data_IF_344773765607
#
_entry.id   IF_344773765607
#
_cell.length_a   1.000
_cell.length_b   1.000
_cell.length_c   1.000
_cell.angle_alpha   90.00
_cell.angle_beta   90.00
_cell.angle_gamma   90.00
#
_symmetry.space_group_name_H-M   'P 1'
#
loop_
_entity.id
_entity.type
_entity.pdbx_description
1 polymer ?
#
# COMPACT_ATOMS: atom_id res chain seq x y z
N UNK A 1 66.76 -37.28 69.75
CA UNK A 1 66.25 -38.71 69.70
C UNK A 1 65.14 -38.42 69.10
N UNK A 2 64.53 -38.36 67.87
CA UNK A 2 65.13 -37.87 66.21
C UNK A 2 64.18 -37.04 65.59
N UNK A 3 65.11 -35.99 65.27
CA UNK A 3 65.22 -35.61 63.91
C UNK A 3 63.95 -35.53 62.84
N UNK A 4 63.45 -34.93 62.71
CA UNK A 4 62.69 -34.38 60.84
C UNK A 4 63.47 -32.92 61.06
N UNK A 5 63.72 -33.33 59.32
CA UNK A 5 64.39 -32.09 58.65
C UNK A 5 63.51 -30.86 57.94
N UNK A 6 64.02 -29.71 57.73
CA UNK A 6 63.43 -28.70 56.92
C UNK A 6 62.52 -28.57 55.81
N UNK A 7 61.65 -27.64 55.80
CA UNK A 7 61.65 -27.20 54.41
C UNK A 7 60.47 -25.66 54.30
N UNK A 8 61.76 -24.51 54.40
CA UNK A 8 61.05 -23.37 53.79
C UNK A 8 60.06 -23.21 52.70
N UNK A 9 59.30 -21.56 52.61
CA UNK A 9 58.17 -21.77 51.38
C UNK A 9 58.87 -21.31 49.85
N UNK A 10 58.34 -22.25 48.83
CA UNK A 10 58.10 -21.24 47.70
C UNK A 10 57.45 -20.05 47.25
N UNK A 11 58.47 -18.86 46.70
CA UNK A 11 57.87 -17.84 46.11
C UNK A 11 57.11 -18.39 45.34
N UNK A 12 55.89 -17.60 45.29
CA UNK A 12 54.88 -17.28 43.91
C UNK A 12 54.81 -15.59 43.67
N UNK A 13 55.17 -15.45 42.50
CA UNK A 13 55.08 -14.09 42.22
C UNK A 13 54.20 -12.66 41.47
N UNK A 14 54.68 -11.77 41.88
CA UNK A 14 54.47 -10.49 41.68
C UNK A 14 53.15 -10.11 40.41
N UNK A 15 51.82 -10.61 40.90
CA UNK A 15 50.96 -10.28 39.83
C UNK A 15 50.51 -8.92 39.91
N UNK A 16 50.76 -8.04 38.94
CA UNK A 16 50.66 -6.94 38.46
C UNK A 16 48.91 -6.65 38.50
N UNK A 17 48.68 -5.20 38.93
CA UNK A 17 47.10 -4.71 39.71
C UNK A 17 46.85 -4.97 37.78
N UNK A 18 45.72 -5.04 37.29
CA UNK A 18 45.06 -4.89 36.41
C UNK A 18 43.66 -4.25 36.38
N UNK A 19 43.88 -2.61 36.94
CA UNK A 19 42.79 -1.90 37.28
C UNK A 19 41.77 -2.54 36.12
N UNK A 20 40.24 -2.93 36.39
CA UNK A 20 39.22 -2.84 35.32
C UNK A 20 39.00 -1.47 35.16
N UNK A 21 39.25 -0.88 34.14
CA UNK A 21 38.27 0.36 33.81
C UNK A 21 36.83 0.75 33.68
N UNK A 22 36.23 1.61 34.58
CA UNK A 22 34.78 1.88 34.44
C UNK A 22 34.93 2.37 33.22
N UNK A 23 33.46 2.18 32.99
CA UNK A 23 32.75 2.31 31.56
C UNK A 23 32.54 3.69 31.88
N UNK A 24 33.05 4.94 30.83
CA UNK A 24 32.74 5.80 30.74
C UNK A 24 31.33 6.38 30.54
N UNK A 25 30.42 7.17 31.31
CA UNK A 25 28.85 7.17 31.25
C UNK A 25 28.60 8.52 30.04
N UNK A 26 29.11 8.27 28.82
CA UNK A 26 29.26 9.05 27.55
C UNK A 26 29.64 8.84 26.52
N UNK A 27 29.10 7.98 25.75
CA UNK A 27 29.16 7.64 24.53
C UNK A 27 27.22 7.38 24.14
N UNK A 28 26.96 7.68 24.04
CA UNK A 28 25.07 7.54 22.85
C UNK A 28 25.55 7.25 21.35
N UNK A 29 25.74 5.72 21.40
CA UNK A 29 25.69 5.58 19.95
C UNK A 29 24.39 5.38 19.95
N UNK A 30 23.90 6.44 18.80
CA UNK A 30 23.46 6.69 17.89
C UNK A 30 22.72 5.31 16.90
N UNK A 31 21.28 4.49 16.98
CA UNK A 31 20.81 3.55 16.38
C UNK A 31 20.83 3.47 14.90
N UNK A 32 21.49 3.27 14.05
CA UNK A 32 21.73 3.02 12.24
C UNK A 32 20.02 3.64 12.25
N UNK A 33 19.64 4.60 11.84
CA UNK A 33 18.05 4.65 11.16
C UNK A 33 18.00 4.27 9.89
N UNK A 34 17.17 2.85 10.11
CA UNK A 34 16.78 2.39 8.80
C UNK A 34 15.53 2.57 8.75
N UNK A 35 15.06 3.41 7.38
CA UNK A 35 13.88 3.96 6.92
C UNK A 35 13.45 2.57 5.82
N UNK A 36 12.21 1.57 6.32
CA UNK A 36 10.97 0.89 6.25
C UNK A 36 10.35 1.97 5.53
N UNK A 37 9.96 1.53 4.06
CA UNK A 37 8.94 2.23 3.53
C UNK A 37 8.33 3.86 3.88
N UNK A 38 9.25 4.76 3.82
CA UNK A 38 9.70 6.17 3.58
C UNK A 38 8.85 6.31 5.45
N UNK A 39 8.50 5.71 6.29
CA UNK A 39 8.39 5.86 7.36
C UNK A 39 9.92 5.78 8.60
N UNK A 40 10.02 7.22 9.32
CA UNK A 40 11.17 7.24 10.59
C UNK A 40 10.72 6.34 11.33
N UNK A 41 11.65 5.42 12.00
CA UNK A 41 11.70 4.58 13.21
C UNK A 41 11.50 5.80 14.28
N UNK A 42 11.88 6.68 14.13
CA UNK A 42 11.66 7.75 15.39
C UNK A 42 10.35 7.94 15.39
N UNK A 43 9.55 7.84 14.26
CA UNK A 43 8.09 8.15 15.02
C UNK A 43 7.12 7.39 15.69
N UNK A 44 7.68 6.16 15.64
CA UNK A 44 7.53 5.59 16.76
C UNK A 44 7.89 5.56 18.46
N UNK A 45 8.41 6.15 18.32
CA UNK A 45 8.75 6.53 19.61
C UNK A 45 8.33 8.10 20.19
N UNK A 46 7.39 8.61 19.46
CA UNK A 46 7.16 9.94 19.48
C UNK A 46 5.78 10.14 19.52
N UNK A 47 4.59 9.49 19.72
CA UNK A 47 3.31 9.28 19.68
C UNK A 47 2.50 8.59 20.53
N UNK A 48 2.43 9.64 21.68
CA UNK A 48 1.74 9.45 23.31
C UNK A 48 1.62 10.46 23.43
N UNK A 49 1.59 12.24 22.92
CA UNK A 49 1.36 12.93 23.51
C UNK A 49 -0.03 13.12 24.12
N UNK A 50 -0.53 12.93 25.13
CA UNK A 50 -2.07 12.47 25.72
C UNK A 50 -2.11 11.76 27.00
N UNK A 51 -1.64 10.39 26.62
CA UNK A 51 -1.72 9.78 28.04
C UNK A 51 -0.76 9.15 28.68
N UNK A 52 -0.97 9.86 30.05
CA UNK A 52 0.61 9.30 31.00
C UNK A 52 1.08 8.14 30.74
N UNK A 53 2.72 7.83 30.99
CA UNK A 53 3.16 7.19 31.37
C UNK A 53 2.69 6.16 31.69
N UNK A 54 2.35 4.74 30.95
CA UNK A 54 2.04 3.67 31.24
C UNK A 54 2.42 3.38 33.03
N UNK A 55 2.80 3.45 33.75
CA UNK A 55 3.29 2.68 35.13
C UNK A 55 2.47 1.42 35.03
N UNK A 56 3.04 0.37 33.89
CA UNK A 56 2.46 -1.07 33.68
C UNK A 56 3.26 -1.76 35.33
N UNK A 57 3.37 -1.28 35.86
CA UNK A 57 4.13 -1.47 37.77
C UNK A 57 2.96 -1.31 38.68
N UNK A 58 2.57 -0.30 38.68
CA UNK A 58 1.31 -0.17 38.95
C UNK A 58 0.23 -0.69 38.87
N UNK A 59 -0.14 -0.84 37.69
CA UNK A 59 -1.80 -1.65 36.88
C UNK A 59 -2.09 -3.01 37.15
N UNK A 60 -0.29 -3.82 36.81
CA UNK A 60 -0.32 -4.93 36.88
C UNK A 60 0.61 -5.43 38.17
N UNK A 61 0.68 -6.15 39.06
CA UNK A 61 1.48 -6.75 39.90
C UNK A 61 2.31 -7.87 39.41
N UNK A 62 3.56 -7.77 39.79
CA UNK A 62 5.01 -8.94 39.50
C UNK A 62 4.19 -10.24 39.54
N UNK A 63 4.55 -11.01 38.84
CA UNK A 63 4.27 -12.18 38.73
C UNK A 63 5.25 -12.99 39.48
N UNK A 64 4.88 -13.97 40.37
CA UNK A 64 5.91 -15.60 41.10
C UNK A 64 6.84 -15.47 40.09
N UNK A 65 7.81 -15.35 40.68
CA UNK A 65 9.28 -16.19 40.03
C UNK A 65 8.75 -17.57 39.19
N UNK A 66 9.30 -17.78 38.23
CA UNK A 66 8.73 -19.30 37.50
C UNK A 66 7.31 -18.97 36.49
N UNK A 67 6.42 -17.71 36.94
CA UNK A 67 5.72 -18.03 36.85
C UNK A 67 5.16 -16.75 34.99
N UNK A 68 6.18 -15.74 35.49
CA UNK A 68 5.68 -15.10 34.01
C UNK A 68 5.89 -15.24 33.00
N UNK A 69 5.77 -17.05 32.62
CA UNK A 69 5.01 -17.45 30.78
C UNK A 69 4.03 -18.03 30.78
N UNK A 70 3.20 -17.96 32.31
CA UNK A 70 1.84 -19.05 32.66
C UNK A 70 0.72 -18.02 31.60
N UNK A 71 -0.55 -18.79 31.62
CA UNK A 71 -1.36 -18.35 30.84
C UNK A 71 -2.16 -17.13 31.45
N UNK A 72 -1.91 -17.05 32.65
CA UNK A 72 -2.05 -15.89 33.55
C UNK A 72 -0.65 -14.93 33.95
N UNK A 73 -0.31 -14.98 32.88
CA UNK A 73 0.78 -14.13 33.31
C UNK A 73 0.93 -12.26 33.03
N UNK A 74 1.32 -11.92 33.53
CA UNK A 74 0.75 -10.54 33.73
C UNK A 74 1.24 -9.72 32.20
N UNK A 75 2.62 -10.47 31.27
CA UNK A 75 2.83 -9.87 30.10
C UNK A 75 2.15 -10.11 29.03
N UNK A 76 0.62 -10.85 29.48
CA UNK A 76 -0.53 -11.07 28.02
C UNK A 76 -1.62 -10.19 28.23
N UNK A 77 -2.06 -9.89 28.99
CA UNK A 77 -2.43 -8.80 29.25
C UNK A 77 -2.05 -7.08 29.04
N UNK A 78 -0.74 -6.97 29.09
CA UNK A 78 -0.05 -5.49 28.65
C UNK A 78 0.18 -5.80 27.07
N UNK A 79 1.04 -6.85 26.49
CA UNK A 79 1.12 -6.83 25.11
C UNK A 79 -0.97 -6.41 24.39
N UNK A 80 -1.32 -7.36 25.16
CA UNK A 80 -2.32 -7.24 24.13
C UNK A 80 -3.11 -5.90 24.34
N UNK A 81 -2.70 -5.26 25.52
CA UNK A 81 -3.54 -3.74 25.68
C UNK A 81 -2.42 -2.50 24.26
N UNK A 82 -1.28 -3.23 24.08
CA UNK A 82 -0.26 -2.20 24.10
C UNK A 82 -0.26 -2.80 21.99
N UNK A 83 -0.37 -3.87 21.96
CA UNK A 83 -1.22 -4.11 20.23
C UNK A 83 -2.33 -3.51 20.10
N UNK A 84 -3.13 -4.00 20.56
CA UNK A 84 -4.91 -3.09 20.75
C UNK A 84 -4.50 -1.55 19.92
N UNK A 85 -3.54 -0.60 21.23
CA UNK A 85 -3.74 0.32 20.67
C UNK A 85 -2.38 0.72 19.31
N UNK A 86 -1.37 0.16 19.02
CA UNK A 86 -0.46 -0.02 17.72
C UNK A 86 -1.94 -0.38 16.43
N UNK A 87 -2.16 -1.73 16.74
CA UNK A 87 -3.07 -2.21 15.86
C UNK A 87 -4.57 -0.91 15.34
N UNK A 88 -5.14 -0.64 16.37
CA UNK A 88 -5.82 0.65 16.25
C UNK A 88 -5.43 1.80 15.39
N UNK A 89 -3.97 2.59 15.96
CA UNK A 89 -3.57 3.14 15.00
C UNK A 89 -3.00 3.45 13.47
N UNK A 90 -2.47 1.96 13.31
CA UNK A 90 -2.11 1.13 12.14
C UNK A 90 -3.33 1.11 10.95
N UNK A 91 -4.46 0.62 11.30
CA UNK A 91 -5.42 0.67 10.99
C UNK A 91 -6.43 1.54 10.48
N UNK A 92 -6.60 2.48 11.79
CA UNK A 92 -7.07 4.07 11.44
C UNK A 92 -6.32 4.52 10.56
N UNK A 93 -4.68 4.52 9.89
CA UNK A 93 -4.37 5.37 9.16
C UNK A 93 -4.49 4.93 7.94
N UNK A 94 -4.47 3.52 7.32
CA UNK A 94 -4.69 3.18 6.52
C UNK A 94 -5.75 2.65 5.96
N UNK A 95 -6.97 2.50 6.80
CA UNK A 95 -8.70 2.86 6.41
C UNK A 95 -8.77 4.74 5.96
N UNK A 96 -7.93 5.73 6.83
CA UNK A 96 -8.49 6.81 6.31
C UNK A 96 -7.63 7.41 4.78
N UNK A 97 -6.43 6.42 4.98
CA UNK A 97 -5.72 6.43 3.59
C UNK A 97 -6.76 6.35 2.15
N UNK A 98 -7.64 4.41 2.29
CA UNK A 98 -7.87 4.20 1.31
C UNK A 98 -9.10 4.37 1.05
N UNK A 99 -10.07 5.23 2.29
CA UNK A 99 -10.92 6.25 1.86
C UNK A 99 -10.98 7.44 0.82
N UNK A 100 -9.81 7.62 1.08
CA UNK A 100 -9.63 9.11 0.40
C UNK A 100 -9.11 8.78 -0.96
N UNK A 101 -8.38 7.37 -1.12
CA UNK A 101 -8.07 6.51 -2.57
C UNK A 101 -9.34 6.45 -3.43
N UNK A 102 -10.26 6.21 -2.55
CA UNK A 102 -11.84 5.44 -3.14
C UNK A 102 -12.39 6.31 -3.50
N UNK A 103 -12.95 8.09 -2.81
CA UNK A 103 -13.76 8.59 -3.06
C UNK A 103 -13.01 9.29 -4.70
N UNK A 104 -11.26 9.58 -4.92
CA UNK A 104 -10.47 10.05 -5.88
C UNK A 104 -10.62 9.15 -6.86
N UNK A 105 -11.27 7.63 -6.61
CA UNK A 105 -10.93 6.71 -7.88
C UNK A 105 -12.33 6.60 -8.33
N UNK A 106 -13.49 7.03 -7.87
CA UNK A 106 -14.71 6.98 -8.23
C UNK A 106 -15.08 8.85 -8.27
N UNK A 107 -14.61 9.47 -8.27
CA UNK A 107 -14.70 10.58 -8.84
C UNK A 107 -13.63 11.09 -10.34
N UNK A 108 -12.70 10.19 -10.45
CA UNK A 108 -11.92 9.97 -11.46
C UNK A 108 -12.49 9.20 -12.19
N UNK A 109 -13.28 8.17 -11.64
CA UNK A 109 -13.57 7.16 -13.09
C UNK A 109 -15.15 7.64 -13.65
N UNK A 110 -15.75 8.63 -12.78
CA UNK A 110 -17.32 9.59 -13.79
C UNK A 110 -16.39 10.02 -14.74
N UNK A 111 -15.88 11.29 -14.47
CA UNK A 111 -14.81 11.70 -14.94
C UNK A 111 -14.49 11.06 -16.24
N UNK A 112 -13.73 10.07 -15.61
CA UNK A 112 -13.24 9.18 -17.31
C UNK A 112 -14.29 8.29 -18.35
N UNK A 113 -15.18 8.79 -17.61
CA UNK A 113 -16.55 7.56 -18.35
C UNK A 113 -17.17 8.61 -19.50
N UNK A 114 -16.98 9.88 -18.71
CA UNK A 114 -17.68 10.83 -19.80
C UNK A 114 -17.34 11.45 -20.89
N UNK A 115 -15.81 11.39 -20.53
CA UNK A 115 -14.84 11.40 -22.23
C UNK A 115 -14.66 9.85 -22.73
N UNK A 116 -15.00 8.82 -22.04
CA UNK A 116 -14.94 7.74 -22.53
C UNK A 116 -16.07 7.26 -23.54
N UNK A 117 -17.39 7.61 -23.07
CA UNK A 117 -18.51 7.73 -23.86
C UNK A 117 -18.41 9.44 -25.04
N UNK A 118 -18.36 10.07 -24.79
CA UNK A 118 -17.63 11.04 -26.11
C UNK A 118 -16.89 10.52 -27.18
N UNK A 119 -16.18 9.70 -26.85
CA UNK A 119 -14.96 9.36 -28.32
C UNK A 119 -15.13 8.36 -28.31
N UNK A 120 -15.99 7.04 -27.67
CA UNK A 120 -16.47 5.60 -28.36
C UNK A 120 -17.06 5.55 -29.96
N UNK A 121 -17.62 7.00 -30.05
CA UNK A 121 -18.56 7.15 -31.53
C UNK A 121 -17.50 7.22 -32.67
N UNK A 122 -16.16 7.83 -32.54
CA UNK A 122 -15.25 8.29 -32.86
C UNK A 122 -14.71 6.90 -33.78
N UNK A 123 -14.67 5.71 -32.77
CA UNK A 123 -14.24 4.90 -33.40
C UNK A 123 -15.40 4.03 -34.44
N UNK A 124 -16.53 4.21 -34.59
CA UNK A 124 -17.67 3.75 -34.72
C UNK A 124 -17.69 4.45 -36.65
N UNK A 125 -17.76 3.71 -37.68
CA UNK A 125 -18.59 4.66 -38.99
C UNK A 125 -19.48 5.43 -38.98
N UNK A 126 -18.98 6.38 -39.30
CA UNK A 126 -19.97 7.94 -39.13
C UNK A 126 -20.68 7.43 -40.29
N UNK A 127 -21.90 6.82 -40.34
CA UNK A 127 -23.09 6.77 -41.45
C UNK A 127 -23.34 7.49 -41.98
N UNK A 128 -23.27 9.29 -41.42
CA UNK A 128 -24.03 10.09 -41.92
C UNK A 128 -22.84 10.78 -42.93
N UNK A 129 -21.47 11.17 -42.29
CA UNK A 129 -20.49 11.62 -43.64
C UNK A 129 -20.49 10.56 -44.29
N UNK A 130 -20.73 9.12 -44.60
CA UNK A 130 -20.48 8.16 -45.24
C UNK A 130 -21.97 8.33 -46.28
N UNK A 131 -22.92 8.70 -45.80
CA UNK A 131 -24.01 9.02 -46.58
C UNK A 131 -24.09 10.37 -47.42
N UNK A 132 -23.40 11.69 -46.68
CA UNK A 132 -22.96 12.93 -47.21
C UNK A 132 -21.72 12.67 -48.12
N UNK A 133 -20.79 11.67 -48.27
CA UNK A 133 -20.11 12.06 -49.02
C UNK A 133 -20.71 11.08 -50.33
N UNK A 134 -21.30 10.23 -50.11
CA UNK A 134 -22.12 9.17 -51.52
C UNK A 134 -23.19 10.25 -51.99
N UNK A 135 -23.88 11.13 -51.07
CA UNK A 135 -24.65 11.68 -51.82
C UNK A 135 -23.93 12.93 -52.57
N UNK A 136 -22.85 13.26 -52.29
CA UNK A 136 -22.04 14.63 -53.20
C UNK A 136 -21.53 13.96 -54.26
N UNK A 137 -21.27 12.68 -54.08
CA UNK A 137 -20.59 11.81 -55.21
C UNK A 137 -21.40 11.81 -56.58
N UNK A 138 -23.07 11.18 -55.92
CA UNK A 138 -24.07 11.26 -57.07
C UNK A 138 -24.39 12.90 -57.62
N UNK A 139 -24.03 13.66 -56.49
CA UNK A 139 -24.57 14.88 -56.83
C UNK A 139 -23.48 15.60 -58.24
N UNK A 140 -22.28 14.98 -57.99
CA UNK A 140 -21.57 15.20 -58.77
C UNK A 140 -21.30 14.39 -59.99
N UNK A 141 -21.74 13.24 -60.18
CA UNK A 141 -21.86 12.56 -61.31
C UNK A 141 -22.84 12.90 -62.10
N UNK A 142 -24.47 13.76 -61.41
CA UNK A 142 -25.43 14.01 -61.95
C UNK A 142 -25.23 15.07 -62.14
N UNK A 143 -24.31 15.95 -62.11
CA UNK A 143 -24.20 17.32 -62.61
C UNK A 143 -23.12 17.31 -63.88
N UNK A 144 -22.58 16.12 -64.05
CA UNK A 144 -21.44 16.03 -65.28
C UNK A 144 -21.85 15.36 -66.15
N UNK A 145 -23.29 15.38 -66.27
CA UNK A 145 -23.85 14.45 -67.78
C UNK A 145 -23.42 12.97 -67.90
N UNK A 146 -23.13 11.73 -67.48
CA UNK A 146 -23.11 10.69 -67.56
C UNK A 146 -21.64 9.91 -66.90
N UNK A 147 -20.96 10.98 -66.95
CA UNK A 147 -19.80 10.16 -66.16
C UNK A 147 -19.96 8.68 -65.13
N UNK A 148 -19.31 7.66 -65.32
CA UNK A 148 -19.27 6.74 -64.28
C UNK A 148 -19.42 6.60 -63.09
N UNK A 149 -20.33 6.18 -62.51
CA UNK A 149 -20.71 6.34 -60.97
C UNK A 149 -19.51 5.13 -60.32
N UNK A 150 -18.16 5.67 -59.90
CA UNK A 150 -17.21 4.57 -59.20
C UNK A 150 -18.08 4.17 -57.98
N UNK A 151 -18.86 3.31 -57.87
CA UNK A 151 -19.46 2.95 -56.47
C UNK A 151 -18.46 2.16 -55.97
N UNK A 152 -17.92 2.17 -54.66
CA UNK A 152 -17.00 1.56 -54.05
C UNK A 152 -17.43 0.05 -53.70
N UNK A 153 -16.69 -1.18 -53.97
CA UNK A 153 -17.04 -2.12 -53.58
C UNK A 153 -17.88 -2.50 -51.98
N UNK A 154 -17.67 -1.39 -51.26
CA UNK A 154 -17.71 -1.90 -49.66
C UNK A 154 -18.44 -0.83 -49.23
N UNK A 155 -19.27 -0.20 -48.25
CA UNK A 155 -19.58 0.98 -47.70
C UNK A 155 -18.29 1.31 -46.43
N UNK A 156 -18.14 0.58 -46.32
CA UNK A 156 -16.56 -0.08 -45.30
C UNK A 156 -15.39 0.91 -45.65
N UNK A 157 -15.42 0.73 -47.18
CA UNK A 157 -14.16 1.15 -47.83
C UNK A 157 -13.26 2.84 -47.83
N UNK A 158 -14.43 3.78 -47.02
CA UNK A 158 -13.92 5.33 -46.42
C UNK A 158 -13.71 5.19 -44.99
N UNK A 159 -13.85 3.84 -44.20
CA UNK A 159 -13.38 4.17 -42.77
C UNK A 159 -12.56 3.31 -42.91
N UNK A 160 -11.40 4.08 -42.33
CA UNK A 160 -10.09 3.52 -41.83
C UNK A 160 -10.44 4.24 -40.32
N UNK A 161 -10.50 3.99 -39.11
CA UNK A 161 -9.99 4.79 -37.75
C UNK A 161 -8.26 5.06 -38.12
N UNK A 162 -8.24 6.52 -37.60
CA UNK A 162 -6.78 6.73 -37.79
C UNK A 162 -6.50 6.32 -36.40
N UNK A 163 -4.81 5.73 -36.60
CA UNK A 163 -4.29 4.77 -35.45
C UNK A 163 -4.23 5.69 -34.33
N UNK A 164 -4.15 7.00 -34.46
CA UNK A 164 -4.52 8.01 -32.98
C UNK A 164 -5.41 7.85 -32.35
N UNK A 165 -6.88 7.60 -32.67
CA UNK A 165 -8.18 7.37 -32.41
C UNK A 165 -8.31 5.75 -31.62
N UNK A 166 -7.65 4.83 -32.03
CA UNK A 166 -7.40 3.38 -31.45
C UNK A 166 -6.53 3.59 -30.16
N UNK A 167 -5.51 4.41 -30.33
CA UNK A 167 -4.46 4.18 -29.50
C UNK A 167 -4.83 5.08 -28.07
N UNK A 168 -5.74 6.13 -28.34
CA UNK A 168 -6.38 7.43 -27.32
C UNK A 168 -7.61 6.39 -26.81
N UNK A 169 -8.57 6.16 -27.63
CA UNK A 169 -9.54 5.42 -26.42
C UNK A 169 -8.63 4.14 -25.74
N UNK A 170 -7.97 3.32 -26.07
CA UNK A 170 -7.25 2.46 -25.58
C UNK A 170 -6.35 2.50 -24.03
N UNK A 171 -6.12 3.91 -24.31
CA UNK A 171 -4.89 4.55 -22.94
C UNK A 171 -6.17 5.10 -22.12
N UNK A 172 -7.47 5.33 -22.63
CA UNK A 172 -8.51 6.39 -21.95
C UNK A 172 -9.26 4.40 -21.12
N UNK A 173 -9.31 3.46 -21.95
CA UNK A 173 -9.70 2.36 -20.86
C UNK A 173 -8.85 1.75 -20.12
N UNK A 174 -7.74 1.62 -20.75
CA UNK A 174 -6.24 1.31 -19.67
C UNK A 174 -6.64 1.49 -18.22
N UNK A 175 -7.09 3.50 -18.47
CA UNK A 175 -6.58 3.88 -17.14
C UNK A 175 -7.81 4.03 -16.21
N UNK A 176 -8.93 3.56 -16.94
CA UNK A 176 -10.21 3.80 -16.16
C UNK A 176 -10.12 1.81 -15.73
N UNK A 177 -10.53 0.90 -16.26
CA UNK A 177 -9.62 -0.30 -15.48
C UNK A 177 -8.73 -0.41 -14.66
N UNK A 178 -7.36 0.65 -14.85
CA UNK A 178 -6.49 0.37 -13.76
C UNK A 178 -7.02 1.51 -12.69
N UNK A 179 -8.12 2.35 -12.61
CA UNK A 179 -8.51 2.68 -11.62
C UNK A 179 -9.63 2.18 -10.89
N UNK A 180 -10.55 1.27 -11.08
CA UNK A 180 -11.69 0.74 -11.12
C UNK A 180 -11.20 -0.41 -10.29
N UNK A 181 -10.00 -1.45 -11.07
CA UNK A 181 -8.85 -2.52 -10.34
C UNK A 181 -8.11 -1.76 -9.08
N UNK A 182 -7.77 -0.34 -9.03
CA UNK A 182 -7.44 -0.28 -7.40
C UNK A 182 -8.34 0.12 -6.33
N UNK A 183 -9.36 0.46 -7.31
CA UNK A 183 -11.23 0.80 -5.92
C UNK A 183 -11.13 -1.05 -5.60
N UNK A 184 -11.12 -1.73 -6.27
CA UNK A 184 -11.58 -2.98 -5.72
C UNK A 184 -10.71 -3.62 -4.70
N UNK A 185 -9.28 -3.90 -4.86
CA UNK A 185 -8.68 -3.78 -4.14
C UNK A 185 -7.98 -3.38 -2.96
N UNK A 186 -8.51 -1.56 -3.01
CA UNK A 186 -8.73 -1.10 -2.13
C UNK A 186 -9.68 -1.28 -0.91
N UNK A 187 -10.96 -1.90 -1.66
CA UNK A 187 -12.18 -2.58 -0.55
C UNK A 187 -11.69 -3.89 -0.08
N UNK A 188 -10.89 -4.40 -0.84
CA UNK A 188 -11.03 -6.05 -0.37
C UNK A 188 -9.97 -5.49 1.01
N UNK A 189 -9.01 -4.56 0.59
CA UNK A 189 -8.07 -4.44 1.73
C UNK A 189 -8.79 -4.01 2.69
N UNK A 190 -9.88 -3.03 3.07
CA UNK A 190 -10.86 -2.52 3.52
C UNK A 190 -11.55 -4.09 4.56
N UNK A 191 -11.83 -4.65 4.00
CA UNK A 191 -12.80 -5.66 4.53
C UNK A 191 -11.72 -6.34 5.42
N UNK A 192 -10.56 -6.71 4.82
CA UNK A 192 -9.60 -7.56 5.34
C UNK A 192 -9.10 -7.07 6.68
N UNK A 193 -8.83 -5.54 6.89
CA UNK A 193 -8.51 -4.97 7.89
C UNK A 193 -9.89 -4.71 9.21
N UNK A 194 -10.90 -4.46 8.60
CA UNK A 194 -11.75 -5.08 8.97
C UNK A 194 -11.96 -6.48 9.91
N UNK A 195 -11.83 -7.25 9.44
CA UNK A 195 -11.71 -8.68 9.82
C UNK A 195 -10.50 -9.20 10.77
N UNK A 196 -9.49 -8.17 10.75
CA UNK A 196 -8.52 -8.18 11.39
C UNK A 196 -8.49 -8.00 13.11
N UNK A 197 -9.26 -6.50 13.05
CA UNK A 197 -9.59 -5.67 14.04
C UNK A 197 -10.62 -6.93 14.98
N UNK A 198 -11.30 -7.73 14.18
CA UNK A 198 -12.82 -8.13 14.91
C UNK A 198 -12.48 -8.82 15.94
N UNK A 199 -12.43 -8.90 17.43
CA UNK A 199 -12.03 -9.18 18.81
C UNK A 199 -12.98 -10.66 18.84
N UNK A 200 -11.98 -11.56 19.03
CA UNK A 200 -11.97 -12.78 19.52
C UNK A 200 -12.24 -12.72 21.28
N UNK A 201 -13.44 -12.03 21.30
CA UNK A 201 -13.69 -11.95 22.88
C UNK A 201 -13.99 -13.23 24.10
N UNK A 202 -13.50 -14.35 23.07
CA UNK A 202 -14.09 -15.58 24.92
C UNK A 202 -12.71 -16.23 24.98
N UNK A 203 -11.93 -15.52 24.71
CA UNK A 203 -10.51 -16.34 25.11
C UNK A 203 -9.81 -15.53 25.90
N UNK A 204 -8.38 -17.00 26.27
CA UNK A 204 -7.63 -16.42 27.55
C UNK A 204 -6.21 -15.36 26.97
N UNK A 205 -5.91 -14.50 27.51
CA UNK A 205 -5.25 -13.14 27.18
C UNK A 205 -3.90 -13.65 26.66
N UNK A 206 -3.29 -15.38 26.95
CA UNK A 206 -2.41 -15.60 25.99
C UNK A 206 -2.70 -16.18 24.68
N UNK A 207 -4.32 -16.69 24.53
CA UNK A 207 -4.79 -17.11 23.22
C UNK A 207 -4.87 -15.91 22.64
N UNK A 208 -5.51 -14.96 23.16
CA UNK A 208 -5.67 -13.81 22.04
C UNK A 208 -4.24 -13.02 21.84
N UNK A 209 -3.46 -13.23 22.99
CA UNK A 209 -2.36 -12.66 22.19
C UNK A 209 -1.55 -13.58 20.78
N UNK A 210 -1.88 -14.87 20.48
CA UNK A 210 -0.72 -15.95 19.85
C UNK A 210 -2.11 -15.56 18.79
N UNK A 211 -3.56 -15.24 18.90
CA UNK A 211 -4.46 -15.18 17.19
C UNK A 211 -3.93 -13.92 17.26
N UNK A 212 -3.89 -12.54 17.62
CA UNK A 212 -3.62 -11.79 17.45
C UNK A 212 -2.22 -11.72 16.58
N UNK A 213 -1.21 -12.05 16.81
CA UNK A 213 0.07 -12.21 16.57
C UNK A 213 0.20 -13.21 15.38
N UNK A 214 -0.53 -14.52 14.98
CA UNK A 214 -0.66 -15.40 13.76
C UNK A 214 -1.65 -14.24 12.52
N UNK A 215 -2.56 -13.90 13.11
CA UNK A 215 -3.14 -12.26 12.21
C UNK A 215 -2.29 -11.64 11.36
N UNK A 216 -1.61 -10.83 12.58
CA UNK A 216 -0.16 -9.90 12.17
C UNK A 216 0.69 -10.30 10.96
N UNK A 217 1.21 -11.51 11.91
CA UNK A 217 1.99 -12.42 10.94
C UNK A 217 1.19 -13.09 9.06
N UNK A 218 0.26 -13.05 9.41
CA UNK A 218 -0.80 -13.67 7.93
C UNK A 218 -0.28 -12.26 7.29
N UNK A 219 -0.96 -10.86 7.86
CA UNK A 219 -0.71 -9.36 6.80
C UNK A 219 0.36 -9.08 6.62
N UNK A 220 1.62 -9.59 7.11
CA UNK A 220 3.03 -9.40 6.62
C UNK A 220 3.47 -10.37 5.35
N UNK A 221 2.48 -11.80 5.91
CA UNK A 221 3.20 -12.76 4.60
C UNK A 221 2.59 -12.48 3.50
N UNK A 222 1.22 -11.71 3.61
CA UNK A 222 0.31 -11.88 2.45
C UNK A 222 1.01 -10.35 2.15
N UNK A 223 1.89 -9.84 2.72
CA UNK A 223 2.23 -8.27 2.12
C UNK A 223 1.29 -7.10 2.17
N UNK A 224 0.08 -7.36 2.93
CA UNK A 224 -1.12 -6.00 3.03
C UNK A 224 -0.32 -4.83 2.77
N UNK A 225 0.76 -4.43 3.81
CA UNK A 225 1.45 -3.13 3.74
C UNK A 225 1.41 -2.64 2.18
N UNK A 226 2.39 -3.50 1.51
CA UNK A 226 3.23 -3.23 0.22
C UNK A 226 1.90 -3.08 -0.42
N UNK A 227 0.63 -3.83 -0.93
CA UNK A 227 -0.61 -3.76 -1.30
C UNK A 227 -0.88 -2.31 -1.43
N UNK A 228 -1.29 -1.93 0.51
CA UNK A 228 -1.79 -0.78 0.18
C UNK A 228 -0.81 0.74 -0.07
N UNK A 229 0.53 0.44 0.17
CA UNK A 229 1.45 1.62 -0.44
C UNK A 229 1.57 1.60 -1.77
N UNK A 230 1.28 0.52 -2.88
CA UNK A 230 1.04 0.58 -4.23
C UNK A 230 -0.29 1.01 -5.01
N UNK A 231 -1.39 0.69 -4.07
CA UNK A 231 -2.80 1.53 -4.53
C UNK A 231 -2.65 3.00 -5.08
N UNK A 232 -1.99 3.64 -3.79
CA UNK A 232 -1.88 5.24 -4.40
C UNK A 232 -0.98 5.31 -5.64
N UNK A 233 0.13 4.38 -6.40
CA UNK A 233 0.97 4.11 -7.55
C UNK A 233 -0.17 4.18 -8.67
N UNK A 234 -0.84 3.14 -8.76
CA UNK A 234 -1.45 2.20 -9.60
C UNK A 234 -2.42 3.76 -10.14
N UNK A 235 -3.33 4.42 -8.79
CA UNK A 235 -4.25 5.32 -9.13
C UNK A 235 -3.14 6.58 -9.66
N UNK A 236 -2.30 7.27 -9.46
CA UNK A 236 -1.38 8.34 -10.32
C UNK A 236 -1.12 7.72 -12.01
N UNK A 237 -0.68 6.42 -11.93
CA UNK A 237 -0.28 6.04 -13.40
C UNK A 237 -1.66 6.09 -14.06
N UNK A 238 -2.78 5.55 -13.58
CA UNK A 238 -4.17 5.80 -14.31
C UNK A 238 -4.22 7.63 -14.63
N UNK A 239 -4.21 8.19 -13.79
CA UNK A 239 -4.25 9.64 -13.91
C UNK A 239 -3.18 10.00 -15.12
N UNK A 240 -1.57 9.54 -15.08
CA UNK A 240 -0.65 10.00 -16.15
C UNK A 240 -1.49 9.79 -17.17
N UNK A 241 -1.90 8.26 -17.31
CA UNK A 241 -2.51 7.55 -18.70
C UNK A 241 -3.37 8.46 -19.23
N UNK A 242 -4.61 8.97 -18.86
CA UNK A 242 -5.35 9.72 -18.65
C UNK A 242 -4.78 11.33 -19.68
N UNK A 243 -4.00 12.00 -18.90
CA UNK A 243 -3.51 13.14 -19.24
C UNK A 243 -2.72 13.35 -20.47
N UNK A 244 -1.90 11.86 -20.65
CA UNK A 244 -1.57 11.93 -22.14
C UNK A 244 -2.55 11.46 -23.19
N UNK A 245 -3.37 10.91 -22.97
CA UNK A 245 -4.47 10.94 -23.49
C UNK A 245 -5.23 11.93 -24.12
N UNK A 246 -5.71 12.63 -23.00
CA UNK A 246 -5.79 14.15 -22.74
C UNK A 246 -5.32 15.08 -23.65
N UNK A 247 -3.90 15.25 -23.35
CA UNK A 247 -2.69 16.32 -24.21
C UNK A 247 -2.87 15.78 -25.80
N UNK A 248 -2.90 14.42 -26.40
CA UNK A 248 -2.96 13.88 -27.39
C UNK A 248 -4.61 14.27 -27.89
N UNK A 249 -5.46 14.47 -27.59
CA UNK A 249 -7.11 14.90 -28.17
C UNK A 249 -6.85 15.95 -28.12
N UNK A 250 -5.95 16.87 -27.10
CA UNK A 250 -6.02 18.57 -27.18
C UNK A 250 -5.05 19.00 -28.64
N UNK A 251 -4.62 18.46 -29.13
CA UNK A 251 -3.39 18.33 -29.95
C UNK A 251 -3.97 18.00 -31.50
N UNK A 252 -5.18 16.82 -31.48
CA UNK A 252 -5.65 16.58 -32.81
C UNK A 252 -7.17 17.60 -33.10
N UNK A 253 -7.41 18.49 -32.06
CA UNK A 253 -9.03 18.91 -32.03
C UNK A 253 -8.23 20.74 -32.96
#
# INVERSE_FOLDING_TARGET
MADTDQGAPPNQPSATGSRVPSPDPGAQRNPPSGTFFGLNKNQLHSWGIGVAPHDYKARYPLDPYGKEMTDNARIWPIYNEEAANFDANMVAEWRDTIDVLLVFAGLFSAVLTTFVVQTSPNMQPDYTQASMFLLFEILKATASNGSQISIPSSPTAFFSPSRSDEWLNSLWFVSLTLSLITALVAVLVKQWLHQYIAVVSDSSARDRARIRHMRFAGLQTWQVPMIIGLLPVLLHLSLALFFAGLAVFLFSL
#
